data_IF_092087090258
#
_entry.id   IF_092087090258
#
_cell.length_a   1.000
_cell.length_b   1.000
_cell.length_c   1.000
_cell.angle_alpha   90.00
_cell.angle_beta   90.00
_cell.angle_gamma   90.00
#
_symmetry.space_group_name_H-M   'P 1'
#
loop_
_entity.id
_entity.type
_entity.pdbx_description
1 polymer ?
#
# COMPACT_ATOMS: atom_id res chain seq x y z
N UNK A 1 5.85 -3.61 -92.15
CA UNK A 1 4.38 -4.85 -92.23
C UNK A 1 4.48 -5.89 -91.29
N UNK A 2 3.38 -5.36 -90.72
CA UNK A 2 2.68 -6.45 -89.81
C UNK A 2 3.69 -7.03 -89.35
N UNK A 3 3.77 -7.40 -87.20
CA UNK A 3 2.28 -7.67 -86.92
C UNK A 3 2.72 -9.03 -86.30
N UNK A 4 3.02 -9.83 -85.23
CA UNK A 4 2.50 -11.04 -84.68
C UNK A 4 3.38 -10.69 -83.37
N UNK A 5 2.50 -9.72 -82.56
CA UNK A 5 1.88 -10.32 -81.14
C UNK A 5 3.01 -11.14 -80.42
N UNK A 6 3.64 -10.76 -79.37
CA UNK A 6 4.69 -11.67 -79.03
C UNK A 6 4.20 -13.40 -78.41
N UNK A 7 4.69 -14.50 -78.78
CA UNK A 7 4.23 -15.48 -78.25
C UNK A 7 4.56 -16.13 -76.72
N UNK A 8 3.79 -15.40 -76.38
CA UNK A 8 3.71 -16.16 -74.58
C UNK A 8 2.76 -17.22 -74.67
N UNK A 9 3.46 -18.33 -74.88
CA UNK A 9 2.44 -19.57 -74.50
C UNK A 9 2.26 -19.60 -72.63
N UNK A 10 1.10 -19.50 -72.20
CA UNK A 10 1.02 -19.61 -70.52
C UNK A 10 2.40 -20.61 -69.95
N UNK A 11 2.93 -21.43 -70.60
CA UNK A 11 3.95 -22.37 -69.93
C UNK A 11 5.26 -21.43 -69.80
N UNK A 12 4.96 -20.47 -70.56
CA UNK A 12 6.34 -19.41 -70.38
C UNK A 12 6.05 -18.32 -69.20
N UNK A 13 4.54 -17.83 -69.30
CA UNK A 13 4.16 -17.08 -67.67
C UNK A 13 4.45 -18.05 -66.79
N UNK A 14 4.09 -19.10 -66.48
CA UNK A 14 4.15 -19.97 -65.04
C UNK A 14 5.38 -20.35 -64.61
N UNK A 15 6.34 -20.36 -65.64
CA UNK A 15 7.91 -20.35 -65.38
C UNK A 15 8.19 -18.58 -64.84
N UNK A 16 7.97 -18.07 -65.36
CA UNK A 16 8.10 -16.73 -64.92
C UNK A 16 7.41 -16.28 -63.71
N UNK A 17 6.51 -17.19 -63.16
CA UNK A 17 5.68 -17.00 -61.02
C UNK A 17 6.89 -17.92 -60.51
N UNK A 18 7.38 -19.05 -60.97
CA UNK A 18 7.61 -20.19 -60.39
C UNK A 18 9.65 -19.60 -59.57
N UNK A 19 10.06 -18.55 -60.64
CA UNK A 19 11.27 -18.72 -60.39
C UNK A 19 11.44 -16.77 -59.55
N UNK A 20 10.40 -16.37 -59.12
CA UNK A 20 10.21 -15.42 -58.23
C UNK A 20 10.42 -15.88 -56.72
N UNK A 21 9.29 -17.10 -56.60
CA UNK A 21 9.50 -17.72 -54.97
C UNK A 21 11.16 -18.17 -54.95
N UNK A 22 11.89 -18.27 -55.13
CA UNK A 22 12.94 -18.55 -54.80
C UNK A 22 14.45 -17.47 -54.66
N UNK A 23 14.22 -16.70 -55.14
CA UNK A 23 14.86 -15.77 -55.18
C UNK A 23 14.49 -14.60 -54.26
N UNK A 24 14.28 -14.78 -53.07
CA UNK A 24 13.54 -14.13 -51.92
C UNK A 24 14.34 -14.24 -51.03
N UNK A 25 15.55 -14.39 -50.62
CA UNK A 25 16.23 -15.28 -49.42
C UNK A 25 17.42 -14.31 -49.19
N UNK A 26 17.63 -13.38 -49.89
CA UNK A 26 19.03 -12.66 -50.16
C UNK A 26 19.38 -11.23 -49.45
N UNK A 27 18.35 -10.60 -49.85
CA UNK A 27 18.46 -8.81 -49.63
C UNK A 27 17.31 -8.19 -49.29
N UNK A 28 16.90 -7.47 -48.45
CA UNK A 28 15.91 -7.03 -48.05
C UNK A 28 15.37 -6.70 -46.86
N UNK A 29 16.48 -5.78 -46.00
CA UNK A 29 16.35 -5.13 -45.06
C UNK A 29 15.11 -4.20 -44.91
N UNK A 30 14.25 -4.59 -44.07
CA UNK A 30 12.85 -4.05 -43.88
C UNK A 30 11.90 -5.06 -42.48
N UNK A 31 12.56 -5.10 -42.05
CA UNK A 31 11.56 -5.58 -40.53
C UNK A 31 10.24 -6.50 -40.83
N UNK A 32 10.82 -7.81 -41.14
CA UNK A 32 9.98 -8.74 -40.96
C UNK A 32 10.09 -9.67 -39.74
N UNK A 33 9.58 -8.88 -38.41
CA UNK A 33 9.78 -9.02 -36.99
C UNK A 33 9.40 -10.40 -37.39
N UNK A 34 9.88 -11.87 -37.02
CA UNK A 34 9.36 -13.23 -36.76
C UNK A 34 9.21 -13.34 -35.74
N UNK A 35 7.30 -13.13 -35.85
CA UNK A 35 5.96 -13.16 -34.49
C UNK A 35 6.17 -14.91 -34.76
N UNK A 36 7.05 -16.10 -34.68
CA UNK A 36 6.97 -17.28 -33.92
C UNK A 36 8.44 -17.17 -33.00
N UNK A 37 8.88 -16.25 -32.12
CA UNK A 37 9.30 -16.28 -30.90
C UNK A 37 7.87 -16.89 -30.38
N UNK A 38 7.90 -18.28 -29.41
CA UNK A 38 7.17 -19.02 -28.64
C UNK A 38 8.44 -18.59 -27.24
N UNK A 39 8.66 -17.98 -27.11
CA UNK A 39 9.27 -17.16 -25.79
C UNK A 39 8.76 -18.14 -24.51
N UNK A 40 9.61 -19.49 -24.16
CA UNK A 40 9.34 -20.61 -23.39
C UNK A 40 9.89 -20.23 -21.80
N UNK A 41 8.90 -19.52 -21.38
CA UNK A 41 9.63 -19.12 -19.78
C UNK A 41 10.12 -20.78 -19.16
N UNK A 42 11.11 -21.38 -19.47
CA UNK A 42 11.47 -22.40 -18.97
C UNK A 42 11.76 -21.87 -17.27
N UNK A 43 11.42 -22.76 -16.39
CA UNK A 43 11.82 -21.97 -14.87
C UNK A 43 10.76 -21.06 -14.65
N UNK A 44 9.71 -20.96 -15.05
CA UNK A 44 8.80 -20.10 -14.68
C UNK A 44 7.92 -20.42 -13.28
N UNK A 45 8.20 -20.67 -12.24
CA UNK A 45 7.38 -21.16 -11.08
C UNK A 45 6.59 -19.96 -10.86
N UNK A 46 5.57 -20.76 -11.25
CA UNK A 46 3.90 -19.74 -11.19
C UNK A 46 3.45 -20.11 -9.87
N UNK A 47 4.22 -20.38 -8.82
CA UNK A 47 3.30 -20.54 -7.49
C UNK A 47 2.32 -20.18 -7.07
N UNK A 48 1.33 -20.34 -7.08
CA UNK A 48 0.09 -19.65 -6.62
C UNK A 48 0.58 -19.42 -5.14
N UNK A 49 1.28 -18.22 -5.04
CA UNK A 49 1.20 -17.43 -3.40
C UNK A 49 0.52 -17.45 -3.38
N UNK A 50 0.28 -17.33 -1.52
CA UNK A 50 -0.55 -17.14 -0.75
C UNK A 50 -0.18 -15.90 -0.03
N UNK A 51 -0.89 -14.87 -0.57
CA UNK A 51 -0.78 -13.67 0.52
C UNK A 51 -1.47 -13.02 1.59
N UNK A 52 -1.07 -13.72 2.68
CA UNK A 52 -1.39 -13.52 4.17
C UNK A 52 -0.66 -12.10 5.07
N UNK A 53 -1.26 -11.29 4.90
CA UNK A 53 -1.25 -10.06 5.61
C UNK A 53 -1.42 -10.25 7.04
N UNK A 54 -0.79 -10.25 8.20
CA UNK A 54 -0.71 -10.45 9.67
C UNK A 54 -0.22 -8.66 9.98
N UNK A 55 -1.13 -7.50 10.76
CA UNK A 55 -1.15 -6.42 11.19
C UNK A 55 -1.09 -7.01 12.53
N UNK A 56 0.37 -6.60 13.40
CA UNK A 56 0.52 -6.38 14.74
C UNK A 56 0.11 -4.79 15.62
N UNK A 57 0.07 -4.67 16.21
CA UNK A 57 -0.97 -3.49 16.83
C UNK A 57 -0.81 -3.61 18.39
N UNK A 58 0.49 -2.32 18.45
CA UNK A 58 0.68 -1.79 19.83
C UNK A 58 0.37 -0.57 19.81
N UNK A 59 -1.18 -0.15 20.59
CA UNK A 59 -1.72 0.65 20.84
C UNK A 59 -1.93 1.41 22.77
N UNK A 60 -1.33 2.50 22.61
CA UNK A 60 -1.24 3.18 24.00
C UNK A 60 -2.11 4.66 24.00
N UNK A 61 -2.74 4.75 25.17
CA UNK A 61 -2.57 6.51 25.10
C UNK A 61 -2.98 7.10 26.65
N UNK A 62 -2.51 7.88 26.61
CA UNK A 62 -2.79 9.20 27.97
C UNK A 62 -3.37 9.88 27.96
N UNK A 63 -4.51 10.06 28.80
CA UNK A 63 -5.25 11.41 29.01
C UNK A 63 -5.41 11.49 30.33
N UNK A 64 -3.96 11.56 30.93
CA UNK A 64 -3.35 12.07 32.53
C UNK A 64 -4.54 11.28 33.13
N UNK A 65 -5.41 11.77 33.91
CA UNK A 65 -6.42 11.89 35.21
C UNK A 65 -7.27 10.70 34.99
N UNK A 66 -7.33 10.83 33.47
CA UNK A 66 -8.86 10.78 32.85
C UNK A 66 -8.94 8.71 32.51
N UNK A 67 -7.94 8.93 31.43
CA UNK A 67 -8.07 7.44 31.89
C UNK A 67 -6.46 6.61 30.91
N UNK A 68 -6.35 5.62 31.44
CA UNK A 68 -5.36 5.23 30.16
C UNK A 68 -5.28 4.14 30.00
N UNK A 69 -5.00 3.50 28.97
CA UNK A 69 -5.20 2.82 28.01
C UNK A 69 -4.08 1.95 26.97
N UNK A 70 -3.68 0.69 27.00
CA UNK A 70 -2.89 0.04 25.99
C UNK A 70 -3.78 -1.39 25.18
N UNK A 71 -3.15 -1.55 24.10
CA UNK A 71 -3.76 -3.18 23.56
C UNK A 71 -3.25 -4.20 24.39
N UNK A 72 -3.70 -5.16 24.74
CA UNK A 72 -3.31 -6.53 24.77
C UNK A 72 -1.93 -6.83 24.49
N UNK A 73 -0.72 -7.42 25.10
CA UNK A 73 0.46 -7.72 23.97
C UNK A 73 0.36 -8.60 23.23
N UNK A 74 0.83 -9.07 21.92
CA UNK A 74 0.31 -9.73 20.89
C UNK A 74 -1.04 -9.63 20.41
N UNK A 75 -1.50 -8.56 20.19
CA UNK A 75 -2.78 -8.01 19.46
C UNK A 75 -2.69 -7.65 17.95
N UNK A 76 -3.28 -8.66 17.23
CA UNK A 76 -2.96 -8.37 15.70
C UNK A 76 -4.35 -8.80 14.98
N UNK A 77 -4.12 -8.07 13.84
CA UNK A 77 -5.21 -8.05 12.80
C UNK A 77 -4.80 -9.51 11.69
N UNK A 78 -5.89 -10.28 11.45
CA UNK A 78 -5.83 -11.12 10.29
C UNK A 78 -7.39 -11.04 9.84
N UNK A 79 -7.27 -10.44 8.75
CA UNK A 79 -8.41 -10.84 7.71
C UNK A 79 -9.68 -9.67 8.02
N UNK A 80 -9.09 -8.51 8.93
CA UNK A 80 -9.63 -7.15 9.04
C UNK A 80 -10.25 -7.67 10.49
N UNK A 81 -10.26 -8.83 11.32
CA UNK A 81 -10.48 -8.79 12.92
C UNK A 81 -9.29 -8.83 13.64
N UNK A 82 -9.52 -8.69 14.78
CA UNK A 82 -8.16 -8.68 15.92
C UNK A 82 -8.63 -10.76 16.28
N UNK A 83 -7.40 -11.24 16.20
CA UNK A 83 -7.17 -12.53 16.31
C UNK A 83 -7.34 -13.35 15.22
N UNK A 84 -7.95 -12.90 14.22
CA UNK A 84 -8.20 -13.64 13.29
C UNK A 84 -9.50 -14.34 13.51
N UNK A 85 -10.00 -15.40 12.02
CA UNK A 85 -11.09 -16.06 12.26
C UNK A 85 -13.13 -15.00 12.84
N UNK A 86 -13.67 -15.89 13.72
CA UNK A 86 -14.58 -14.78 13.70
C UNK A 86 -14.52 -13.75 15.01
N UNK A 87 -13.37 -13.21 14.74
CA UNK A 87 -12.85 -11.81 15.58
C UNK A 87 -14.00 -11.09 15.55
N UNK A 88 -13.62 -9.81 15.98
CA UNK A 88 -14.14 -8.33 15.63
C UNK A 88 -13.42 -7.32 15.12
N UNK A 89 -13.27 -6.28 14.11
CA UNK A 89 -12.53 -5.70 13.87
C UNK A 89 -12.43 -4.87 15.09
N UNK A 90 -10.79 -4.44 14.95
CA UNK A 90 -10.16 -3.42 15.32
C UNK A 90 -11.18 -2.19 15.94
N UNK A 91 -11.08 -1.81 17.09
CA UNK A 91 -12.04 -0.53 17.17
C UNK A 91 -10.91 0.42 18.75
N UNK A 92 -10.12 1.44 18.17
CA UNK A 92 -9.78 2.33 19.61
C UNK A 92 -10.43 3.44 19.54
N UNK A 93 -11.40 3.69 20.73
CA UNK A 93 -12.48 4.30 21.46
C UNK A 93 -11.42 5.55 22.35
N UNK A 94 -11.48 6.70 21.60
CA UNK A 94 -10.84 7.30 23.06
C UNK A 94 -11.88 8.49 23.01
N UNK A 95 -11.89 9.01 24.33
CA UNK A 95 -13.30 9.57 24.51
C UNK A 95 -13.22 11.06 25.48
N UNK A 96 -13.75 11.88 25.43
CA UNK A 96 -13.10 13.13 26.48
C UNK A 96 -11.53 13.81 25.80
N UNK A 97 -11.39 13.52 24.68
CA UNK A 97 -10.14 14.48 24.02
C UNK A 97 -9.54 16.07 24.31
N UNK A 98 -8.75 16.44 24.89
CA UNK A 98 -8.15 17.59 25.62
C UNK A 98 -7.32 17.72 24.92
N UNK A 99 -6.46 18.94 24.69
CA UNK A 99 -5.40 19.59 24.85
C UNK A 99 -4.49 18.96 25.86
N UNK A 100 -3.71 18.34 25.67
CA UNK A 100 -2.62 17.84 26.11
C UNK A 100 -2.87 15.63 26.53
N UNK A 101 -3.71 15.48 25.81
CA UNK A 101 -3.82 13.79 25.75
C UNK A 101 -3.09 13.80 24.99
N UNK A 102 -2.27 12.24 24.36
CA UNK A 102 -1.62 11.81 23.55
C UNK A 102 -1.78 10.13 23.09
N UNK A 103 -1.64 10.11 22.11
CA UNK A 103 -1.30 8.30 21.81
C UNK A 103 -0.58 8.02 20.80
N UNK A 104 -0.32 6.37 20.95
CA UNK A 104 1.04 6.32 19.76
C UNK A 104 0.24 4.67 19.65
N UNK A 105 0.41 4.92 18.03
CA UNK A 105 -0.34 3.47 17.44
C UNK A 105 1.59 3.03 16.86
N UNK A 106 1.65 1.51 17.31
CA UNK A 106 2.51 1.35 16.09
C UNK A 106 2.16 0.07 15.31
N UNK A 107 2.15 -0.41 14.10
CA UNK A 107 1.86 -1.54 13.07
C UNK A 107 2.61 -2.12 12.51
N UNK A 108 3.06 -3.22 13.17
CA UNK A 108 4.17 -4.20 11.97
C UNK A 108 3.40 -5.42 11.74
N UNK A 109 4.40 -5.40 10.72
CA UNK A 109 3.39 -6.66 9.13
C UNK A 109 4.56 -8.09 9.50
N UNK A 110 3.63 -9.17 9.29
CA UNK A 110 3.84 -10.35 8.87
C UNK A 110 2.99 -10.68 7.67
N UNK A 111 4.42 -10.31 6.15
CA UNK A 111 3.90 -10.87 5.07
C UNK A 111 4.26 -12.19 5.06
N UNK A 112 3.17 -13.00 4.77
CA UNK A 112 3.73 -14.52 5.05
C UNK A 112 3.93 -14.71 3.80
N UNK A 113 5.23 -15.78 3.44
CA UNK A 113 5.45 -16.03 1.98
C UNK A 113 6.30 -15.67 1.31
N UNK A 114 5.54 -13.97 0.24
CA UNK A 114 6.29 -13.81 -0.53
C UNK A 114 6.03 -12.04 -0.11
N UNK A 115 7.19 -11.81 -0.67
CA UNK A 115 7.54 -10.01 -0.66
C UNK A 115 6.36 -9.42 -1.01
N UNK A 116 5.99 -7.90 -0.64
CA UNK A 116 4.57 -7.58 -1.21
C UNK A 116 5.10 -6.38 -1.10
N UNK A 117 4.42 -4.99 -2.02
CA UNK A 117 3.92 -3.76 -2.03
C UNK A 117 2.66 -3.39 -1.00
N UNK A 118 3.09 -2.64 -0.41
CA UNK A 118 1.70 -2.31 0.64
C UNK A 118 1.55 -0.52 1.07
N UNK A 119 0.25 -0.23 0.43
CA UNK A 119 -0.28 0.98 0.61
C UNK A 119 -1.37 1.74 1.77
N UNK A 120 -0.67 2.02 2.52
CA UNK A 120 -1.38 2.50 3.40
C UNK A 120 -3.27 3.98 3.72
N UNK A 121 -3.89 3.29 3.76
CA UNK A 121 -5.22 4.09 3.42
C UNK A 121 -5.74 4.09 5.01
N UNK A 122 -6.40 5.50 4.94
CA UNK A 122 -7.29 6.17 6.04
C UNK A 122 -8.74 7.28 5.73
N UNK A 123 -9.52 7.19 6.34
CA UNK A 123 -10.72 8.22 5.84
C UNK A 123 -11.30 9.04 6.99
N UNK A 124 -11.28 10.09 6.90
CA UNK A 124 -11.92 10.77 8.08
C UNK A 124 -13.47 10.07 7.86
N UNK A 125 -14.45 9.66 8.75
CA UNK A 125 -15.93 9.31 8.37
C UNK A 125 -17.07 10.15 8.98
N UNK A 126 -16.40 10.87 9.55
CA UNK A 126 -17.15 11.70 10.29
C UNK A 126 -16.51 12.80 11.12
N UNK A 127 -17.02 14.18 11.51
CA UNK A 127 -16.12 15.00 12.28
C UNK A 127 -17.29 16.16 12.87
N UNK A 128 -17.99 16.08 13.51
CA UNK A 128 -19.27 16.33 14.16
C UNK A 128 -18.90 16.98 15.20
N UNK A 129 -19.04 18.05 15.49
CA UNK A 129 -19.01 18.77 17.21
C UNK A 129 -20.42 18.08 18.01
N UNK A 130 -19.90 17.67 18.94
CA UNK A 130 -21.07 17.51 20.21
C UNK A 130 -21.67 18.65 21.02
N UNK A 131 -21.27 19.92 20.69
CA UNK A 131 -21.85 21.23 21.41
C UNK A 131 -20.28 21.02 22.64
N UNK A 132 -20.79 22.69 23.09
CA UNK A 132 -19.48 23.10 24.02
C UNK A 132 -20.28 23.38 25.43
N UNK A 133 -20.08 22.75 26.65
CA UNK A 133 -20.16 22.95 28.01
C UNK A 133 -20.21 24.56 28.39
N UNK A 134 -21.10 25.05 29.35
CA UNK A 134 -20.87 26.79 29.69
C UNK A 134 -19.69 26.67 30.06
N UNK A 135 -18.17 26.00 30.72
CA UNK A 135 -17.37 26.58 30.83
C UNK A 135 -16.47 26.26 29.72
N UNK A 136 -16.55 25.97 28.95
CA UNK A 136 -15.97 26.19 27.71
C UNK A 136 -16.72 27.43 26.78
N UNK A 137 -17.33 28.14 26.51
CA UNK A 137 -17.97 28.91 26.13
C UNK A 137 -17.79 30.41 26.67
N UNK A 138 -17.42 30.00 27.66
CA UNK A 138 -16.74 31.35 28.54
C UNK A 138 -15.31 31.56 27.80
N UNK A 139 -14.51 30.45 27.43
CA UNK A 139 -13.41 30.68 27.73
C UNK A 139 -12.59 30.82 25.77
N UNK A 140 -13.53 29.73 24.74
CA UNK A 140 -13.83 29.25 23.55
C UNK A 140 -15.16 29.55 23.08
N UNK A 141 -14.91 31.13 21.62
CA UNK A 141 -16.07 31.16 21.13
C UNK A 141 -15.84 30.56 19.82
N UNK A 142 -15.28 29.81 19.78
CA UNK A 142 -15.07 28.69 18.42
C UNK A 142 -15.35 27.62 18.66
N UNK A 143 -15.64 26.87 19.39
CA UNK A 143 -16.57 26.09 20.19
C UNK A 143 -18.07 26.00 19.83
N UNK A 144 -19.14 25.27 19.81
CA UNK A 144 -20.36 25.00 19.93
C UNK A 144 -20.78 23.94 18.63
N UNK A 145 -22.05 24.52 18.10
CA UNK A 145 -22.66 23.22 16.92
C UNK A 145 -22.31 23.66 15.82
N UNK A 146 -21.54 23.83 15.48
CA UNK A 146 -20.90 24.68 13.77
C UNK A 146 -21.75 24.19 12.39
N UNK A 147 -22.63 23.25 12.87
CA UNK A 147 -23.27 21.96 11.88
C UNK A 147 -22.17 20.63 11.81
N UNK A 148 -23.36 20.35 11.02
CA UNK A 148 -22.51 18.89 10.43
C UNK A 148 -21.91 18.51 9.75
N UNK A 149 -20.26 17.69 10.18
CA UNK A 149 -19.38 17.70 9.91
C UNK A 149 -17.59 19.02 9.65
N UNK A 150 -18.49 19.54 10.58
CA UNK A 150 -17.29 21.07 10.92
C UNK A 150 -16.78 20.98 12.31
N UNK A 151 -16.84 19.78 12.92
CA UNK A 151 -16.07 19.70 14.13
C UNK A 151 -14.43 20.03 14.08
N UNK A 152 -14.26 20.69 15.02
CA UNK A 152 -12.98 20.98 14.96
C UNK A 152 -11.69 20.07 15.72
N UNK A 153 -11.94 19.48 16.03
CA UNK A 153 -11.25 17.98 16.41
C UNK A 153 -10.22 17.31 15.40
N UNK A 154 -10.66 17.51 14.17
CA UNK A 154 -9.77 16.71 12.94
C UNK A 154 -8.56 18.25 12.64
N UNK A 155 -8.96 19.19 12.59
CA UNK A 155 -8.16 20.23 12.89
C UNK A 155 -7.61 20.59 14.14
N UNK A 156 -8.07 20.08 15.31
CA UNK A 156 -6.58 20.42 16.02
C UNK A 156 -5.73 19.41 16.71
N UNK A 157 -6.09 18.01 15.91
CA UNK A 157 -5.53 16.87 16.30
C UNK A 157 -4.01 16.64 15.51
N UNK A 158 -2.96 16.84 16.25
CA UNK A 158 -1.99 16.50 15.30
C UNK A 158 -1.25 15.55 15.26
N UNK A 159 -1.01 14.37 14.04
CA UNK A 159 -0.84 13.12 13.50
C UNK A 159 0.42 13.30 12.89
N UNK A 160 1.58 12.63 13.24
CA UNK A 160 2.41 12.12 12.43
C UNK A 160 2.50 10.43 12.05
N UNK A 161 3.03 10.21 11.26
CA UNK A 161 3.02 8.67 10.56
C UNK A 161 4.30 8.24 10.05
N UNK A 162 5.26 7.47 10.58
CA UNK A 162 6.33 7.51 10.27
C UNK A 162 6.85 6.15 10.40
N UNK A 163 7.80 5.93 9.40
CA UNK A 163 8.15 4.25 9.80
C UNK A 163 9.12 4.11 11.07
N UNK A 164 9.03 3.03 11.79
CA UNK A 164 10.00 3.06 13.11
C UNK A 164 10.45 1.13 12.63
N UNK A 165 11.58 1.20 14.11
CA UNK A 165 11.86 0.36 13.91
C UNK A 165 12.08 -0.80 15.69
N UNK A 166 12.31 -1.41 15.76
CA UNK A 166 11.90 -1.90 17.68
C UNK A 166 13.51 -1.97 17.63
N UNK A 167 14.02 -1.33 18.96
CA UNK A 167 15.11 -0.82 19.34
C UNK A 167 15.83 -1.82 20.61
N UNK A 168 15.07 -3.16 20.59
CA UNK A 168 15.49 -4.12 20.87
C UNK A 168 15.76 -3.97 22.49
N UNK A 169 14.95 -3.23 23.43
CA UNK A 169 15.03 -2.93 24.80
C UNK A 169 13.18 -2.49 24.99
N UNK A 170 12.56 -3.37 24.20
CA UNK A 170 10.72 -2.82 24.08
C UNK A 170 10.65 -1.47 23.73
N UNK A 171 11.15 -0.54 22.90
CA UNK A 171 10.36 0.93 22.41
C UNK A 171 11.19 0.71 20.93
N UNK A 172 10.93 2.12 20.24
CA UNK A 172 10.79 2.29 18.91
C UNK A 172 11.66 3.22 18.43
N UNK A 173 12.63 3.04 17.17
CA UNK A 173 13.00 3.93 16.83
C UNK A 173 12.62 4.87 15.62
N UNK A 174 11.91 6.00 15.85
CA UNK A 174 11.52 6.26 14.81
C UNK A 174 12.13 6.06 13.79
N UNK A 175 12.34 6.48 12.49
CA UNK A 175 12.82 6.50 10.95
C UNK A 175 12.20 7.78 10.51
N UNK A 176 12.30 7.67 9.17
CA UNK A 176 11.91 8.51 8.33
C UNK A 176 9.85 9.32 8.42
N UNK A 177 9.71 10.34 8.61
CA UNK A 177 8.34 10.78 8.26
C UNK A 177 7.46 10.42 6.82
N UNK A 178 6.19 9.65 7.16
CA UNK A 178 5.54 9.41 5.45
C UNK A 178 4.74 10.59 5.77
N UNK A 179 4.12 10.97 6.25
CA UNK A 179 3.28 12.32 6.68
C UNK A 179 2.88 12.60 8.06
N UNK A 180 2.60 14.16 8.26
CA UNK A 180 2.43 14.87 9.01
C UNK A 180 1.59 15.94 9.00
N UNK A 181 0.79 16.25 10.32
CA UNK A 181 -0.19 17.43 9.63
C UNK A 181 -1.34 17.30 11.32
N UNK A 182 -2.36 17.81 10.42
CA UNK A 182 -3.54 17.66 11.35
C UNK A 182 -4.42 15.86 11.25
N UNK A 183 -5.17 15.74 11.65
CA UNK A 183 -5.96 14.52 11.58
C UNK A 183 -6.64 14.62 10.03
N UNK A 184 -7.16 16.14 10.17
CA UNK A 184 -7.81 16.54 8.76
C UNK A 184 -6.91 16.23 7.63
N UNK A 185 -5.82 16.66 7.93
CA UNK A 185 -4.75 16.44 6.68
C UNK A 185 -4.25 15.48 6.46
N UNK A 186 -3.75 14.45 7.30
CA UNK A 186 -3.20 13.15 7.10
C UNK A 186 -4.32 12.09 6.46
N UNK A 187 -5.38 12.37 7.40
CA UNK A 187 -6.81 11.26 6.65
C UNK A 187 -7.36 12.11 5.05
N UNK A 188 -7.08 13.04 4.67
CA UNK A 188 -7.30 13.62 2.99
C UNK A 188 -6.04 13.02 2.67
N UNK A 189 -4.78 12.96 3.00
CA UNK A 189 -3.85 12.33 1.77
C UNK A 189 -3.33 10.94 1.98
N UNK A 190 -4.18 9.90 3.56
CA UNK A 190 -4.40 8.55 3.12
C UNK A 190 -5.65 8.32 2.38
N UNK A 191 -6.97 8.87 2.28
CA UNK A 191 -7.73 8.22 1.43
C UNK A 191 -7.88 7.80 -0.11
N UNK A 192 -6.47 8.09 -0.56
CA UNK A 192 -5.57 7.74 -2.15
C UNK A 192 -4.42 6.58 -1.71
N UNK A 193 -4.49 6.39 -0.11
CA UNK A 193 -3.36 5.46 -0.09
C UNK A 193 -2.15 6.31 -0.60
N UNK A 194 -1.36 6.11 0.57
CA UNK A 194 0.12 6.22 0.83
C UNK A 194 1.01 5.53 0.58
N UNK A 195 1.60 4.82 -0.65
CA UNK A 195 2.43 3.74 -0.92
C UNK A 195 3.91 3.78 0.44
N UNK A 196 3.87 2.53 0.79
CA UNK A 196 5.11 2.09 1.56
C UNK A 196 6.64 1.80 1.26
N UNK A 197 7.45 1.95 1.77
CA UNK A 197 8.98 1.33 1.08
C UNK A 197 9.40 0.51 2.66
N UNK A 198 9.46 -0.96 1.42
CA UNK A 198 10.24 -2.06 2.46
C UNK A 198 11.45 -1.64 3.43
N UNK A 199 12.08 -0.54 2.89
CA UNK A 199 13.24 -0.20 3.45
C UNK A 199 13.34 0.89 4.29
N UNK A 200 12.13 1.64 4.34
CA UNK A 200 11.60 2.55 5.57
C UNK A 200 11.98 4.01 5.00
N UNK A 201 12.39 4.27 3.56
CA UNK A 201 12.59 5.48 2.98
C UNK A 201 11.76 6.25 2.64
N UNK A 202 11.13 7.63 3.56
CA UNK A 202 9.79 7.95 3.54
C UNK A 202 9.90 9.19 1.93
N UNK A 203 11.22 9.15 1.18
CA UNK A 203 11.40 10.18 0.10
C UNK A 203 11.34 9.10 -0.47
N UNK A 204 11.58 7.77 -0.34
CA UNK A 204 11.57 7.00 -1.86
C UNK A 204 10.95 7.68 -3.00
N UNK A 205 11.12 7.36 -4.44
CA UNK A 205 10.23 7.20 -5.59
C UNK A 205 9.56 6.03 -5.68
N UNK A 206 7.96 6.27 -6.19
CA UNK A 206 7.72 4.54 -6.11
C UNK A 206 7.95 3.88 -7.69
N UNK A 207 8.99 4.23 -8.43
CA UNK A 207 10.24 3.45 -9.36
C UNK A 207 11.01 2.64 -8.47
N UNK A 208 11.06 1.61 -9.02
CA UNK A 208 12.21 0.56 -7.97
C UNK A 208 12.08 0.92 -6.08
N UNK A 209 11.01 1.34 -5.98
CA UNK A 209 10.61 1.15 -4.28
C UNK A 209 10.64 -0.33 -4.16
N UNK A 210 11.31 -0.60 -2.92
CA UNK A 210 11.76 -1.98 -2.37
C UNK A 210 10.64 -2.11 -2.04
N UNK A 211 10.17 -3.89 -2.09
CA UNK A 211 9.12 -4.34 -1.35
C UNK A 211 9.01 -4.64 -0.21
N UNK A 212 8.40 -5.26 1.41
CA UNK A 212 8.73 -5.35 2.01
C UNK A 212 8.67 -7.02 2.23
N UNK A 213 9.88 -7.75 2.97
CA UNK A 213 10.53 -8.81 2.89
C UNK A 213 9.14 -9.79 2.99
N UNK A 214 8.95 -10.85 2.25
CA UNK A 214 8.47 -12.11 3.48
C UNK A 214 8.85 -12.99 4.32
N UNK A 215 8.30 -13.42 5.57
CA UNK A 215 8.38 -13.99 6.41
C UNK A 215 7.93 -15.53 6.15
N UNK A 216 8.39 -16.59 6.64
CA UNK A 216 7.94 -17.78 6.75
C UNK A 216 6.52 -18.58 7.42
N UNK A 217 6.28 -17.35 8.90
CA UNK A 217 5.22 -17.85 9.91
C UNK A 217 4.88 -16.21 10.63
N UNK A 218 3.75 -16.05 10.68
CA UNK A 218 3.34 -14.80 11.32
C UNK A 218 4.01 -15.01 12.58
N UNK A 219 4.05 -15.69 13.31
CA UNK A 219 4.27 -15.83 14.84
C UNK A 219 5.98 -17.02 15.11
N UNK A 220 6.71 -16.58 15.75
CA UNK A 220 7.97 -17.88 16.32
C UNK A 220 7.85 -17.75 17.53
N UNK A 221 7.64 -19.20 18.32
CA UNK A 221 7.72 -19.09 19.92
C UNK A 221 6.61 -18.14 20.48
N UNK A 222 5.43 -18.28 19.91
CA UNK A 222 4.22 -17.20 19.80
C UNK A 222 4.72 -15.74 20.36
N UNK A 223 5.65 -15.35 19.60
CA UNK A 223 6.46 -13.69 19.71
C UNK A 223 6.04 -12.96 17.80
N UNK A 224 5.15 -12.29 17.50
CA UNK A 224 5.75 -11.83 15.88
C UNK A 224 6.72 -11.76 14.96
N UNK A 225 6.28 -12.41 14.04
CA UNK A 225 7.92 -12.37 13.06
C UNK A 225 7.69 -11.48 12.33
N UNK A 226 7.96 -10.43 12.55
CA UNK A 226 7.70 -8.86 11.66
C UNK A 226 8.88 -8.86 10.45
N UNK A 227 8.04 -8.10 9.63
CA UNK A 227 9.18 -7.21 8.40
C UNK A 227 10.32 -6.15 9.52
N UNK A 228 11.46 -5.82 8.87
CA UNK A 228 12.06 -4.50 9.96
C UNK A 228 11.75 -3.59 9.87
N UNK A 229 10.77 -3.18 8.60
CA UNK A 229 10.08 -1.88 9.27
C UNK A 229 8.36 -1.88 9.68
N UNK A 230 8.31 -0.94 10.34
CA UNK A 230 6.76 -0.94 10.86
C UNK A 230 6.16 0.28 11.03
N UNK A 231 5.13 1.00 10.99
CA UNK A 231 4.44 2.12 11.04
C UNK A 231 4.04 2.68 12.21
N UNK A 232 4.62 4.08 12.62
CA UNK A 232 4.22 4.44 13.85
C UNK A 232 4.02 5.92 13.07
#
# INVERSE_FOLDING_TARGET
>A
MNDDTIGLSRRKMLVGLGAVGVASAGAGLGTTAYFNDTESFEDNTLTAGELDLFVHVDYSEDQGSYAQYSTPSGTFIDGNVVGGGDGEPLSIQVSDLKPGDSGEGEFCFSIVDNPAYMWMCGELTANDENGQTEPESDDDETGGDPGEGAGEIADAMQVTVSYCTDDGDGGNVVGDEIISGSLAEVMLALQAGVPLSGDGDGGAPLANRPAFEGVTEPFVDDVPNIAEQCVC
#
